data_IF_563090029846
#
_entry.id   IF_563090029846
#
_cell.length_a   1.000
_cell.length_b   1.000
_cell.length_c   1.000
_cell.angle_alpha   90.00
_cell.angle_beta   90.00
_cell.angle_gamma   90.00
#
_symmetry.space_group_name_H-M   'P 1'
#
loop_
_entity.id
_entity.type
_entity.pdbx_description
1 polymer ?
#
# COMPACT_ATOMS: atom_id res chain seq x y z
N UNK A 1 16.98 9.97 -7.10
CA UNK A 1 16.41 10.87 -6.16
C UNK A 1 15.23 11.48 -5.69
N UNK A 2 14.79 11.45 -4.24
CA UNK A 2 13.42 12.05 -4.12
C UNK A 2 12.92 12.99 -4.81
N UNK A 3 14.06 13.69 -4.75
CA UNK A 3 13.71 15.35 -5.66
C UNK A 3 13.29 15.49 -6.35
N UNK A 4 14.24 14.51 -7.32
CA UNK A 4 13.75 14.48 -9.17
C UNK A 4 12.96 13.99 -9.31
N UNK A 5 12.23 12.82 -8.48
CA UNK A 5 10.81 11.95 -8.45
C UNK A 5 9.67 13.17 -8.22
N UNK A 6 9.97 13.96 -7.71
CA UNK A 6 8.92 14.94 -7.41
C UNK A 6 9.17 15.75 -8.15
N UNK A 7 10.19 16.57 -9.17
CA UNK A 7 10.24 17.01 -10.02
C UNK A 7 9.70 16.42 -11.21
N UNK A 8 9.64 15.01 -11.25
CA UNK A 8 8.69 14.16 -12.36
C UNK A 8 7.82 14.28 -12.24
N UNK A 9 7.11 14.09 -11.06
CA UNK A 9 5.28 13.96 -10.56
C UNK A 9 4.87 15.60 -11.19
N UNK A 10 5.65 16.96 -10.35
CA UNK A 10 5.11 17.96 -10.82
C UNK A 10 5.03 18.26 -12.37
N UNK A 11 5.74 17.58 -12.99
CA UNK A 11 5.78 18.03 -14.09
C UNK A 11 4.95 17.33 -15.20
N UNK A 12 4.77 15.88 -14.62
CA UNK A 12 3.31 15.13 -14.72
C UNK A 12 2.44 15.65 -15.90
N UNK A 13 1.61 15.66 -16.86
CA UNK A 13 0.43 16.04 -17.95
C UNK A 13 -0.57 16.28 -17.03
N UNK A 14 -0.63 15.35 -16.32
CA UNK A 14 -2.20 15.61 -15.18
C UNK A 14 -2.17 16.30 -14.35
N UNK A 15 -1.06 16.44 -13.50
CA UNK A 15 -0.72 17.34 -12.32
C UNK A 15 -0.59 18.74 -12.86
N UNK A 16 0.57 18.81 -13.98
CA UNK A 16 1.08 20.16 -14.19
C UNK A 16 -0.10 21.30 -14.76
N UNK A 17 -1.18 20.94 -15.19
CA UNK A 17 -2.74 22.25 -14.81
C UNK A 17 -2.88 22.71 -13.36
N UNK A 18 -3.03 21.43 -12.87
CA UNK A 18 -3.48 21.88 -11.08
C UNK A 18 -2.70 22.04 -10.54
N UNK A 19 -1.52 22.27 -10.48
CA UNK A 19 -0.40 23.35 -9.77
C UNK A 19 -0.36 24.38 -10.59
N UNK A 20 -0.46 24.91 -11.82
CA UNK A 20 -0.54 26.11 -12.54
C UNK A 20 -0.63 27.23 -11.14
N UNK A 21 0.34 28.14 -11.31
CA UNK A 21 0.34 29.47 -10.60
C UNK A 21 0.27 29.31 -8.49
N UNK A 22 0.12 28.09 -8.17
CA UNK A 22 0.88 27.49 -7.23
C UNK A 22 2.08 27.50 -6.75
N UNK A 23 2.11 28.21 -5.35
CA UNK A 23 3.72 28.13 -4.73
C UNK A 23 3.71 27.61 -3.90
N UNK A 24 4.91 26.55 -3.54
CA UNK A 24 5.21 25.58 -2.67
C UNK A 24 5.30 26.63 -0.72
N UNK A 25 4.21 25.86 0.05
CA UNK A 25 4.42 26.51 1.26
C UNK A 25 5.25 25.76 2.12
N UNK A 26 5.40 24.59 2.09
CA UNK A 26 6.49 23.94 3.16
C UNK A 26 7.14 22.62 2.22
N UNK A 27 8.46 22.15 2.23
CA UNK A 27 8.71 21.07 1.52
C UNK A 27 9.77 20.54 3.07
N UNK A 28 8.90 19.21 2.89
CA UNK A 28 9.40 18.11 4.64
C UNK A 28 9.43 16.70 3.65
N UNK A 29 10.93 15.66 3.98
CA UNK A 29 11.05 14.48 3.71
C UNK A 29 10.25 13.53 4.99
N UNK A 30 9.71 12.90 5.03
CA UNK A 30 9.68 11.97 6.23
C UNK A 30 9.93 10.06 5.71
N UNK A 31 10.49 10.06 6.54
CA UNK A 31 10.90 8.20 6.40
C UNK A 31 9.51 7.42 6.57
N UNK A 32 9.10 6.23 5.88
CA UNK A 32 8.26 5.28 5.99
C UNK A 32 8.56 4.21 5.66
N UNK A 33 8.64 3.57 6.76
CA UNK A 33 8.81 1.90 7.26
C UNK A 33 8.03 1.39 6.10
N UNK A 34 8.49 0.87 5.06
CA UNK A 34 7.33 -0.03 4.00
C UNK A 34 8.05 -1.66 4.60
N UNK A 35 6.91 -2.19 5.32
CA UNK A 35 7.06 -3.53 5.56
C UNK A 35 5.92 -4.22 5.60
N UNK A 36 6.08 -5.65 5.62
CA UNK A 36 5.02 -6.66 5.37
C UNK A 36 4.38 -7.39 6.64
N UNK A 37 3.96 -8.38 6.53
CA UNK A 37 3.87 -8.62 8.16
C UNK A 37 4.97 -9.96 8.30
N UNK A 38 5.79 -10.05 7.20
CA UNK A 38 6.87 -11.14 7.61
C UNK A 38 7.92 -10.10 8.57
N UNK A 39 7.85 -8.81 8.38
CA UNK A 39 8.91 -7.84 9.36
C UNK A 39 8.40 -7.44 10.49
N UNK A 40 7.03 -8.28 10.86
CA UNK A 40 6.89 -8.02 12.56
C UNK A 40 7.49 -8.40 13.63
N UNK A 41 7.96 -8.10 14.26
CA UNK A 41 8.99 -8.08 15.35
C UNK A 41 8.49 -8.46 16.96
N UNK A 42 9.25 -9.09 17.61
CA UNK A 42 8.54 -8.99 19.42
C UNK A 42 8.16 -7.30 19.68
N UNK A 43 7.07 -6.89 19.93
CA UNK A 43 6.56 -5.91 20.17
C UNK A 43 6.10 -5.49 21.90
N UNK A 44 6.62 -6.83 22.71
CA UNK A 44 6.21 -6.48 23.60
C UNK A 44 7.12 -7.63 24.90
N UNK A 45 7.80 -7.52 25.85
CA UNK A 45 8.55 -7.79 26.79
C UNK A 45 8.33 -7.96 28.41
N UNK A 46 8.97 -8.02 29.67
CA UNK A 46 9.55 -8.25 30.63
C UNK A 46 9.22 -6.07 30.95
N UNK A 47 8.20 -5.53 31.74
CA UNK A 47 7.96 -4.10 31.98
C UNK A 47 7.94 -3.33 30.48
N UNK A 48 8.00 -3.72 29.35
CA UNK A 48 7.72 -2.77 28.31
C UNK A 48 7.09 -3.39 26.95
N UNK A 49 6.70 -2.30 26.01
CA UNK A 49 6.09 -2.40 24.96
C UNK A 49 6.42 -1.76 24.42
N UNK A 50 6.05 -1.73 22.81
CA UNK A 50 6.40 -0.86 21.41
C UNK A 50 5.21 -0.34 21.45
N UNK A 51 5.04 1.02 20.73
CA UNK A 51 3.65 1.09 20.19
C UNK A 51 4.05 2.74 18.62
N UNK A 52 2.63 2.61 17.86
CA UNK A 52 3.23 3.13 16.59
C UNK A 52 3.99 2.86 15.96
N UNK A 53 4.80 3.49 14.96
CA UNK A 53 5.54 3.42 14.15
C UNK A 53 6.48 2.30 14.82
N UNK A 54 7.45 2.50 15.78
CA UNK A 54 8.04 1.46 16.33
C UNK A 54 7.48 -0.08 16.53
N UNK A 55 6.74 0.01 16.11
CA UNK A 55 5.75 -1.45 15.66
C UNK A 55 6.05 -2.19 14.76
N UNK A 56 6.35 -1.52 13.64
CA UNK A 56 6.19 -1.65 12.03
C UNK A 56 5.12 -2.44 11.90
N UNK A 57 3.51 -1.86 12.26
CA UNK A 57 2.14 -2.57 11.81
C UNK A 57 1.65 -1.53 11.02
N UNK A 58 2.36 -1.37 9.73
CA UNK A 58 2.87 -0.52 8.52
C UNK A 58 2.12 -1.14 7.23
N UNK A 59 1.27 -1.00 6.10
CA UNK A 59 0.28 -1.94 5.56
C UNK A 59 0.99 -1.55 4.41
N UNK A 60 1.79 -2.07 3.05
CA UNK A 60 2.69 -1.92 2.34
C UNK A 60 1.99 -1.10 1.22
N UNK A 61 0.63 -2.09 0.83
CA UNK A 61 0.02 -1.16 -0.10
C UNK A 61 -0.79 0.02 -0.27
N UNK A 62 -1.66 0.07 1.48
CA UNK A 62 -2.25 1.23 2.10
C UNK A 62 -1.73 2.16 2.92
N UNK A 63 -2.33 3.67 3.00
CA UNK A 63 -1.50 4.47 3.51
C UNK A 63 -2.85 4.74 4.78
N UNK A 64 -2.57 3.54 5.19
CA UNK A 64 -3.21 3.40 6.89
C UNK A 64 -2.73 3.24 8.05
N UNK A 65 -1.35 3.94 7.80
CA UNK A 65 -0.55 3.77 8.85
C UNK A 65 -0.88 4.34 10.51
N UNK A 66 -1.54 5.34 9.92
CA UNK A 66 -2.14 6.48 11.12
C UNK A 66 -2.83 5.93 11.84
N UNK A 67 -3.73 5.08 11.13
CA UNK A 67 -4.86 4.07 11.86
C UNK A 67 -4.24 3.12 12.99
N UNK A 68 -3.59 2.41 12.10
CA UNK A 68 -2.93 1.27 12.75
C UNK A 68 -2.10 2.02 14.08
N UNK A 69 -1.06 3.12 14.10
CA UNK A 69 -0.49 3.48 15.28
C UNK A 69 -1.24 3.81 16.51
N UNK A 70 -2.45 4.59 16.03
CA UNK A 70 -3.57 4.74 16.83
C UNK A 70 -4.21 3.56 18.10
N UNK A 71 -4.49 2.27 16.82
CA UNK A 71 -5.07 1.67 17.78
C UNK A 71 -4.09 0.26 18.72
N UNK A 72 -2.84 0.10 18.03
CA UNK A 72 -1.63 0.38 18.77
C UNK A 72 -1.47 0.40 20.07
N UNK A 73 -1.64 2.28 20.00
CA UNK A 73 -1.59 2.88 21.12
C UNK A 73 -2.94 2.47 22.13
N UNK A 74 -4.31 2.37 21.87
CA UNK A 74 -5.38 2.16 22.20
C UNK A 74 -5.18 0.39 23.15
N UNK A 75 -4.58 -0.43 22.33
CA UNK A 75 -4.25 -1.82 23.04
C UNK A 75 -3.19 -1.69 23.84
N UNK A 76 -2.17 -0.96 23.98
CA UNK A 76 -1.33 -0.48 24.80
C UNK A 76 -1.97 -0.37 26.09
N UNK A 77 -2.64 1.14 26.27
CA UNK A 77 -3.53 0.95 26.99
C UNK A 77 -3.81 0.29 28.09
N UNK A 78 -4.84 -0.81 27.46
CA UNK A 78 -5.49 -1.26 27.78
C UNK A 78 -4.91 -2.49 28.24
N UNK A 79 -3.77 -3.36 27.82
CA UNK A 79 -2.50 -4.06 28.43
C UNK A 79 -2.30 -3.34 29.62
N UNK A 80 -1.60 -2.17 29.93
CA UNK A 80 -0.93 -1.79 30.83
C UNK A 80 -1.51 -1.68 31.73
N UNK A 81 -2.92 -1.01 31.71
CA UNK A 81 -4.06 -0.96 33.08
C UNK A 81 -4.44 -2.85 33.45
N UNK A 82 -4.37 -3.29 32.80
CA UNK A 82 -4.80 -4.69 33.14
C UNK A 82 -3.56 -5.50 33.91
N UNK A 83 -2.29 -5.17 33.18
CA UNK A 83 -0.74 -5.20 33.98
C UNK A 83 -1.02 -4.73 35.37
N UNK A 84 -0.81 -3.44 35.42
CA UNK A 84 -0.95 -2.49 36.73
C UNK A 84 -2.02 -2.93 37.73
N UNK A 85 -3.33 -3.24 37.71
CA UNK A 85 -4.34 -3.87 38.17
C UNK A 85 -4.14 -5.54 38.75
N UNK A 86 -3.11 -6.14 38.03
CA UNK A 86 -3.07 -7.41 38.57
C UNK A 86 -1.27 -7.46 39.39
N UNK A 87 -0.72 -6.26 39.31
CA UNK A 87 0.54 -5.87 40.04
C UNK A 87 1.44 -7.11 39.39
N UNK A 88 1.39 -7.21 38.22
CA UNK A 88 2.35 -8.34 37.24
C UNK A 88 2.71 -7.41 36.04
N UNK A 89 3.95 -6.97 35.81
CA UNK A 89 4.52 -6.48 34.06
C UNK A 89 5.47 -7.60 33.80
N UNK A 90 5.09 -9.10 33.92
CA UNK A 90 5.99 -9.68 33.30
C UNK A 90 5.30 -10.05 32.18
N UNK A 91 6.37 -10.19 30.92
CA UNK A 91 6.13 -10.93 29.52
C UNK A 91 4.96 -11.56 29.37
N UNK A 92 4.25 -12.42 30.41
CA UNK A 92 2.97 -13.64 30.48
C UNK A 92 2.20 -12.47 30.51
N UNK A 93 2.20 -11.61 31.43
CA UNK A 93 0.93 -10.93 31.43
C UNK A 93 0.97 -9.70 30.42
N UNK A 94 1.76 -8.67 29.93
CA UNK A 94 2.08 -8.11 28.68
C UNK A 94 1.83 -8.57 27.08
N UNK A 95 1.83 -9.96 27.38
CA UNK A 95 1.46 -10.97 26.51
C UNK A 95 0.01 -10.49 26.12
N UNK A 96 -0.81 -10.11 26.78
CA UNK A 96 -2.32 -9.64 26.28
C UNK A 96 -2.15 -8.51 25.31
N UNK A 97 -1.58 -7.32 25.48
CA UNK A 97 -1.20 -6.41 23.99
C UNK A 97 -1.30 -7.25 22.91
N UNK A 98 -0.09 -8.30 22.48
CA UNK A 98 -0.49 -8.82 21.58
C UNK A 98 -1.50 -9.57 20.71
N UNK A 99 -2.12 -10.57 22.27
CA UNK A 99 -3.67 -10.48 21.63
C UNK A 99 -4.49 -10.13 21.43
N UNK A 100 -4.45 -8.86 21.55
CA UNK A 100 -5.40 -7.70 21.25
C UNK A 100 -4.85 -7.38 19.56
N UNK A 101 -3.71 -7.14 18.87
CA UNK A 101 -3.11 -7.41 18.19
C UNK A 101 -3.86 -7.96 16.77
N UNK A 102 -3.13 -9.43 17.83
CA UNK A 102 -3.44 -10.40 16.57
C UNK A 102 -4.97 -10.67 16.09
N UNK A 103 -6.09 -9.87 17.16
CA UNK A 103 -7.16 -10.37 17.27
C UNK A 103 -7.81 -8.61 16.34
N UNK A 104 -6.79 -7.86 15.99
CA UNK A 104 -7.33 -6.82 15.49
C UNK A 104 -7.34 -6.51 14.15
N UNK A 105 -7.81 -5.98 13.12
CA UNK A 105 -8.01 -5.02 11.59
C UNK A 105 -6.29 -5.47 11.38
N UNK A 106 -5.71 -4.69 12.47
CA UNK A 106 -4.25 -4.57 11.72
C UNK A 106 -3.25 -5.58 11.44
N UNK A 107 -3.58 -6.87 12.08
CA UNK A 107 -3.29 -7.97 12.18
C UNK A 107 -3.67 -8.57 10.64
N UNK A 108 -5.51 -8.62 10.83
CA UNK A 108 -5.86 -9.16 9.63
C UNK A 108 -5.31 -8.83 8.39
N UNK A 109 -5.60 -7.10 7.86
CA UNK A 109 -4.76 -6.76 7.05
C UNK A 109 -3.14 -6.82 6.48
N UNK A 110 -2.47 -6.78 7.82
CA UNK A 110 -0.80 -7.08 7.24
C UNK A 110 -0.89 -8.65 6.88
N UNK A 111 -1.31 -9.77 7.06
CA UNK A 111 -1.70 -11.41 7.37
C UNK A 111 -2.00 -11.15 5.00
N UNK A 112 -3.11 -10.20 4.97
CA UNK A 112 -3.49 -10.24 3.68
C UNK A 112 -2.69 -9.98 2.38
N UNK A 113 -2.15 -8.73 3.13
CA UNK A 113 -0.89 -7.82 2.13
C UNK A 113 0.84 -8.84 2.22
N UNK A 114 0.61 -9.77 2.98
CA UNK A 114 2.24 -10.58 3.47
C UNK A 114 2.95 -10.87 2.62
N UNK A 115 2.88 -11.01 1.21
CA UNK A 115 3.70 -11.28 -0.23
C UNK A 115 3.22 -10.25 -1.17
N UNK A 116 2.68 -8.79 -0.63
CA UNK A 116 2.36 -7.86 -2.01
C UNK A 116 3.52 -7.21 -2.30
N UNK A 117 4.75 -6.68 -1.22
CA UNK A 117 5.73 -6.45 -1.42
C UNK A 117 6.56 -7.23 -2.75
N UNK A 118 6.98 -8.26 -2.05
CA UNK A 118 7.95 -9.59 -2.80
C UNK A 118 7.04 -9.60 -4.52
N UNK A 119 5.75 -10.00 -4.75
CA UNK A 119 5.23 -9.90 -5.91
C UNK A 119 5.51 -8.75 -6.97
N UNK A 120 5.25 -7.39 -6.12
CA UNK A 120 5.97 -5.85 -6.67
C UNK A 120 7.24 -5.73 -7.21
N UNK A 121 8.45 -6.00 -6.32
CA UNK A 121 9.25 -6.77 -6.87
C UNK A 121 9.63 -7.68 -7.86
N UNK A 122 9.38 -8.72 -7.98
CA UNK A 122 9.12 -9.88 -8.81
C UNK A 122 8.67 -9.22 -9.97
N UNK A 123 7.77 -8.42 -10.73
CA UNK A 123 7.01 -7.71 -11.40
C UNK A 123 6.57 -6.35 -11.58
N UNK A 124 7.70 -5.40 -11.58
CA UNK A 124 7.38 -4.32 -11.65
C UNK A 124 6.72 -3.79 -13.05
N UNK A 125 6.39 -4.66 -13.82
CA UNK A 125 5.16 -4.75 -14.75
C UNK A 125 3.96 -3.99 -14.30
N UNK A 126 3.26 -4.70 -12.83
CA UNK A 126 2.13 -4.47 -12.07
C UNK A 126 2.31 -2.79 -11.73
N UNK A 127 3.38 -2.69 -11.51
CA UNK A 127 2.94 -0.87 -11.31
C UNK A 127 3.57 -0.27 -12.35
N UNK A 128 3.69 -0.33 -13.36
CA UNK A 128 4.54 0.58 -14.77
C UNK A 128 3.37 0.28 -15.63
N UNK A 129 3.35 -1.24 -16.46
CA UNK A 129 2.76 -1.62 -17.96
C UNK A 129 0.93 -1.60 -17.41
N UNK A 130 0.63 -2.37 -16.36
CA UNK A 130 -0.60 -2.38 -16.33
C UNK A 130 -1.50 -0.81 -15.78
N UNK A 131 -0.85 -0.28 -14.85
CA UNK A 131 -1.05 1.37 -14.57
C UNK A 131 -1.69 2.13 -15.53
N UNK A 132 -0.65 1.93 -16.50
CA UNK A 132 -0.44 3.01 -17.80
C UNK A 132 -1.80 2.57 -19.24
N UNK A 133 -1.46 0.92 -18.75
CA UNK A 133 -2.60 0.11 -19.53
C UNK A 133 -4.04 0.68 -19.62
N UNK A 134 -4.21 0.99 -17.97
CA UNK A 134 -5.58 1.39 -18.09
C UNK A 134 -5.83 2.87 -18.19
N UNK A 135 -4.88 3.73 -17.75
CA UNK A 135 -4.73 5.14 -17.97
C UNK A 135 -5.51 5.43 -19.79
N UNK A 136 -4.26 4.63 -20.49
CA UNK A 136 -4.94 4.35 -21.89
C UNK A 136 -6.03 3.59 -22.60
N UNK A 137 -6.96 2.63 -21.71
CA UNK A 137 -7.95 2.10 -21.88
C UNK A 137 -8.92 3.33 -21.80
N UNK A 138 -8.84 3.60 -20.44
CA UNK A 138 -10.22 4.87 -19.71
C UNK A 138 -9.93 6.00 -21.00
N UNK A 139 -8.70 6.47 -21.30
CA UNK A 139 -8.57 7.53 -22.42
C UNK A 139 -9.28 7.23 -23.62
N UNK A 140 -8.88 6.15 -24.72
CA UNK A 140 -9.92 5.43 -25.44
C UNK A 140 -10.91 4.90 -25.33
N UNK A 141 -11.79 4.84 -24.49
CA UNK A 141 -12.84 4.58 -24.42
C UNK A 141 -14.16 5.55 -24.06
N UNK A 142 -13.30 6.95 -23.34
CA UNK A 142 -13.82 8.00 -23.30
C UNK A 142 -13.87 9.06 -24.37
N UNK A 143 -12.74 8.99 -25.25
CA UNK A 143 -12.39 9.78 -26.44
C UNK A 143 -14.07 9.50 -27.02
N UNK A 144 -14.52 10.90 -27.26
CA UNK A 144 -15.74 11.31 -28.41
C UNK A 144 -15.08 11.18 -30.14
N UNK A 145 -14.94 9.69 -30.67
CA UNK A 145 -14.71 9.59 -32.35
C UNK A 145 -15.79 9.61 -32.56
N UNK A 146 -15.61 9.98 -34.17
CA UNK A 146 -16.85 9.33 -35.17
C UNK A 146 -16.95 7.95 -35.91
N UNK A 147 -15.79 6.88 -35.29
CA UNK A 147 -15.29 5.66 -35.81
C UNK A 147 -16.35 4.77 -35.20
N UNK A 148 -16.54 3.58 -35.74
CA UNK A 148 -17.12 2.27 -35.35
C UNK A 148 -16.71 1.93 -33.93
N UNK A 149 -16.85 1.53 -32.94
CA UNK A 149 -16.28 1.29 -31.64
C UNK A 149 -15.87 -0.17 -31.59
N UNK A 150 -16.25 -0.91 -32.75
CA UNK A 150 -15.40 -2.39 -33.23
C UNK A 150 -14.12 -2.41 -33.67
N UNK A 151 -14.00 -1.16 -34.82
CA UNK A 151 -12.98 -1.32 -35.77
C UNK A 151 -11.46 -0.27 -34.42
N UNK A 152 -11.95 0.54 -33.79
CA UNK A 152 -11.31 1.45 -32.56
C UNK A 152 -10.99 0.41 -31.45
N UNK A 153 -11.82 -0.53 -31.03
CA UNK A 153 -11.21 -1.60 -30.05
C UNK A 153 -10.37 -2.53 -30.88
N UNK A 154 -10.80 -2.94 -32.28
CA UNK A 154 -9.45 -3.94 -32.50
C UNK A 154 -8.29 -3.10 -32.78
N UNK A 155 -8.21 -1.68 -32.69
CA UNK A 155 -6.83 -1.32 -33.31
C UNK A 155 -5.96 -1.32 -31.93
N UNK A 156 -7.03 -1.08 -30.96
CA UNK A 156 -6.29 -0.49 -29.61
C UNK A 156 -5.88 -2.11 -29.44
N UNK A 157 -6.27 -3.32 -29.34
CA UNK A 157 -6.30 -4.41 -28.42
C UNK A 157 -5.02 -4.93 -29.34
N UNK A 158 -5.22 -4.55 -30.93
CA UNK A 158 -3.66 -5.07 -31.73
C UNK A 158 -2.91 -4.38 -31.20
N UNK A 159 -2.53 -3.03 -31.15
CA UNK A 159 -1.46 -2.14 -30.68
C UNK A 159 -1.16 -2.79 -29.23
N UNK A 160 -1.80 -3.58 -28.09
CA UNK A 160 -1.71 -3.65 -26.65
C UNK A 160 -0.73 -5.55 -27.14
N UNK A 161 -1.41 -5.99 -27.93
CA UNK A 161 -1.07 -7.48 -28.16
C UNK A 161 0.93 -7.58 -28.96
N UNK A 162 1.08 -6.41 -29.76
CA UNK A 162 2.10 -6.17 -30.29
C UNK A 162 3.17 -5.72 -28.97
N UNK A 163 2.88 -5.22 -27.86
CA UNK A 163 3.44 -4.57 -26.81
C UNK A 163 3.85 -5.72 -25.84
N UNK A 164 2.86 -6.60 -25.75
CA UNK A 164 2.88 -7.91 -24.90
C UNK A 164 1.94 -8.63 -25.09
N UNK A 165 2.51 -10.63 -25.13
CA UNK A 165 1.59 -11.36 -25.51
C UNK A 165 0.24 -11.42 -24.93
N UNK A 166 -0.66 -11.87 -25.53
CA UNK A 166 -1.95 -11.97 -24.63
C UNK A 166 -2.07 -12.73 -23.12
N UNK A 167 -0.83 -13.76 -23.37
CA UNK A 167 -1.29 -14.62 -22.15
C UNK A 167 -0.28 -14.07 -20.72
N UNK A 168 0.96 -13.40 -21.09
CA UNK A 168 1.27 -12.35 -20.38
C UNK A 168 0.46 -11.18 -19.49
N UNK A 169 -0.30 -10.69 -20.29
CA UNK A 169 -1.34 -9.81 -19.84
C UNK A 169 -2.35 -10.36 -19.22
N UNK A 170 -3.03 -11.46 -19.26
CA UNK A 170 -3.69 -12.28 -18.99
C UNK A 170 -3.06 -12.67 -17.14
N UNK A 171 -2.41 -13.53 -17.36
CA UNK A 171 -1.29 -14.06 -16.26
C UNK A 171 -1.28 -12.61 -15.26
N UNK A 172 -0.90 -11.72 -15.51
CA UNK A 172 -0.30 -10.22 -14.75
C UNK A 172 -1.15 -9.28 -14.49
N UNK A 173 -2.57 -9.84 -15.21
CA UNK A 173 -4.02 -8.97 -14.64
C UNK A 173 -4.59 -10.12 -13.12
N UNK A 174 -4.26 -11.31 -13.75
CA UNK A 174 -4.93 -12.14 -12.84
C UNK A 174 -3.73 -12.09 -11.36
N UNK A 175 -2.69 -11.85 -11.63
CA UNK A 175 -1.68 -11.38 -10.09
C UNK A 175 -2.13 -9.81 -9.19
N UNK A 176 -2.58 -9.11 -10.76
CA UNK A 176 -2.53 -7.55 -10.10
C UNK A 176 -4.15 -7.78 -9.19
N UNK A 177 -5.08 -8.21 -9.82
CA UNK A 177 -6.16 -8.70 -8.92
C UNK A 177 -6.09 -9.81 -7.78
N UNK A 178 -5.13 -10.24 -7.80
CA UNK A 178 -5.44 -11.25 -6.05
C UNK A 178 -4.28 -10.54 -4.75
N UNK A 179 -3.38 -9.29 -5.59
CA UNK A 179 -2.92 -8.77 -5.03
C UNK A 179 -4.03 -7.38 -4.27
N UNK A 180 -4.90 -7.59 -4.62
CA UNK A 180 -6.22 -6.58 -4.79
C UNK A 180 -7.01 -6.86 -3.31
N UNK A 181 -7.43 -8.20 -3.90
CA UNK A 181 -8.11 -8.72 -3.04
C UNK A 181 -7.60 -9.53 -1.83
N UNK A 182 -6.11 -10.10 -2.06
CA UNK A 182 -6.36 -10.71 0.24
C UNK A 182 -5.29 -9.13 -0.42
#
# INVERSE_FOLDING_TARGET
>A
DANAALEALKSAGSLKPLLKGASAGALGSCEKTITGFKYVSQIYGNGWLLIGKSTRLADPLRVESVANDLQCGAFACDAVERCFKANDTSKRAMGVYHALIEDSFVMKNLKAQKNAIEELEKDPSLMGFYSDFFNRWFGHDTEATLEARKERNKSFFQSLRNERPVWEFAMGMRKGLKLLRD
#
